data_IF_977065100323
#
_entry.id   IF_977065100323
#
_cell.length_a   1.000
_cell.length_b   1.000
_cell.length_c   1.000
_cell.angle_alpha   90.00
_cell.angle_beta   90.00
_cell.angle_gamma   90.00
#
_symmetry.space_group_name_H-M   'P 1'
#
loop_
_entity.id
_entity.type
_entity.pdbx_description
1 polymer ?
#
# COMPACT_ATOMS: atom_id res chain seq x y z
N UNK A 1 4.10 15.59 54.54
CA UNK A 1 3.41 14.92 54.25
C UNK A 1 2.39 15.63 52.78
N UNK A 2 1.86 16.67 52.85
CA UNK A 2 0.64 17.07 52.38
C UNK A 2 1.59 17.59 50.92
N UNK A 3 2.43 18.21 50.64
CA UNK A 3 3.68 18.45 49.64
C UNK A 3 3.95 17.67 49.05
N UNK A 4 4.52 16.57 49.34
CA UNK A 4 4.53 15.28 48.79
C UNK A 4 3.60 14.71 47.78
N UNK A 5 2.05 14.81 48.50
CA UNK A 5 0.96 13.98 47.86
C UNK A 5 0.75 15.59 46.35
N UNK A 6 1.01 16.25 47.05
CA UNK A 6 0.55 17.33 45.65
C UNK A 6 1.62 17.30 44.49
N UNK A 7 2.72 16.91 44.71
CA UNK A 7 3.74 16.95 43.39
C UNK A 7 3.47 15.77 43.29
N UNK A 8 3.05 14.54 43.59
CA UNK A 8 2.59 13.40 43.33
C UNK A 8 0.87 13.42 42.31
N UNK A 9 0.66 14.22 42.65
CA UNK A 9 -1.02 14.50 41.49
C UNK A 9 -0.50 15.03 40.53
N UNK A 10 0.60 16.63 40.85
CA UNK A 10 0.52 17.26 39.84
C UNK A 10 1.68 16.32 38.69
N UNK A 11 2.32 15.71 38.86
CA UNK A 11 2.80 14.95 38.13
C UNK A 11 1.99 13.61 37.15
N UNK A 12 1.39 12.93 38.06
CA UNK A 12 -0.07 12.04 37.07
C UNK A 12 -0.53 13.20 36.48
N UNK A 13 -0.97 14.42 36.49
CA UNK A 13 -1.89 14.97 35.83
C UNK A 13 -0.98 15.74 34.38
N UNK A 14 0.24 15.87 35.03
CA UNK A 14 0.89 16.47 33.67
C UNK A 14 1.47 15.23 33.17
N UNK A 15 1.23 14.20 33.10
CA UNK A 15 1.69 12.70 32.36
C UNK A 15 0.44 13.13 31.63
N UNK A 16 -0.85 12.52 32.07
CA UNK A 16 -1.96 12.73 31.76
C UNK A 16 -2.02 13.28 30.42
N UNK A 17 -1.52 14.67 30.82
CA UNK A 17 -2.11 15.25 29.37
C UNK A 17 -0.78 15.49 28.33
N UNK A 18 0.11 14.96 28.63
CA UNK A 18 1.12 14.67 27.54
C UNK A 18 1.05 13.84 26.82
N UNK A 19 0.32 12.39 27.35
CA UNK A 19 -0.60 11.38 26.72
C UNK A 19 -1.93 11.45 26.30
N UNK A 20 -2.51 12.91 26.54
CA UNK A 20 -3.60 13.13 25.49
C UNK A 20 -3.50 14.10 24.40
N UNK A 21 -2.52 14.63 24.78
CA UNK A 21 -1.95 15.84 23.92
C UNK A 21 -1.15 14.81 22.55
N UNK A 22 -0.50 14.04 22.67
CA UNK A 22 0.60 13.20 22.14
C UNK A 22 -0.52 12.31 21.25
N UNK A 23 -1.44 11.66 21.81
CA UNK A 23 -2.06 10.54 20.78
C UNK A 23 -3.41 11.63 20.36
N UNK A 24 -3.99 12.72 20.23
CA UNK A 24 -4.61 13.89 19.79
C UNK A 24 -3.79 14.21 18.37
N UNK A 25 -2.24 14.70 18.41
CA UNK A 25 -1.42 14.99 17.47
C UNK A 25 -1.20 13.95 16.26
N UNK A 26 -1.62 12.15 17.27
CA UNK A 26 -1.43 11.45 16.27
C UNK A 26 -2.50 10.63 15.46
N UNK A 27 -3.62 11.23 16.16
CA UNK A 27 -4.89 10.83 15.86
C UNK A 27 -5.59 12.16 14.66
N UNK A 28 -5.12 13.13 14.83
CA UNK A 28 -5.15 14.64 13.57
C UNK A 28 -4.07 14.35 12.47
N UNK A 29 -3.47 13.39 12.48
CA UNK A 29 -1.92 13.01 11.67
C UNK A 29 -1.37 14.51 11.80
N UNK A 30 -0.77 15.78 12.71
CA UNK A 30 -0.08 16.49 12.96
C UNK A 30 1.26 15.38 13.09
N UNK A 31 1.07 14.62 13.72
CA UNK A 31 2.50 13.47 13.86
C UNK A 31 2.40 12.39 13.00
N UNK A 32 3.12 12.48 11.79
CA UNK A 32 3.53 11.74 10.95
C UNK A 32 3.20 9.88 11.50
N UNK A 33 3.50 9.39 12.84
CA UNK A 33 4.10 8.52 13.29
C UNK A 33 3.06 7.17 13.21
N UNK A 34 1.62 7.86 12.79
CA UNK A 34 0.52 6.51 12.73
C UNK A 34 1.17 5.54 11.41
N UNK A 35 0.88 6.36 10.17
CA UNK A 35 1.16 5.70 9.08
C UNK A 35 2.27 6.49 8.56
N UNK A 36 3.02 5.88 8.12
CA UNK A 36 4.76 7.03 7.81
C UNK A 36 3.96 6.80 6.36
N UNK A 37 3.94 5.88 6.01
CA UNK A 37 3.99 5.43 4.03
C UNK A 37 2.89 6.89 3.81
N UNK A 38 1.45 6.44 4.29
CA UNK A 38 0.99 7.03 3.54
C UNK A 38 0.79 8.64 3.45
N UNK A 39 1.04 9.32 4.87
CA UNK A 39 1.68 10.34 5.20
C UNK A 39 2.14 11.09 4.03
N UNK A 40 3.66 10.20 4.10
CA UNK A 40 4.66 10.91 3.03
C UNK A 40 4.49 10.41 1.67
N UNK A 41 3.02 9.37 1.27
CA UNK A 41 2.80 9.65 -0.12
C UNK A 41 2.13 10.98 -0.32
N UNK A 42 0.84 11.22 0.79
CA UNK A 42 0.09 12.10 0.78
C UNK A 42 0.55 13.39 0.64
N UNK A 43 1.97 14.10 1.40
CA UNK A 43 2.36 15.25 1.62
C UNK A 43 3.06 15.23 0.35
N UNK A 44 3.82 14.24 -0.35
CA UNK A 44 4.12 14.13 -1.92
C UNK A 44 2.88 14.31 -3.26
N UNK A 45 1.83 13.75 -2.85
CA UNK A 45 0.73 14.03 -3.92
C UNK A 45 0.21 15.63 -3.49
N UNK A 46 -0.12 16.26 -2.39
CA UNK A 46 -0.27 17.51 -2.10
C UNK A 46 0.56 18.52 -2.63
N UNK A 47 1.79 18.32 -3.46
CA UNK A 47 2.14 19.04 -4.52
C UNK A 47 1.34 19.13 -5.67
N UNK A 48 0.94 17.90 -6.22
CA UNK A 48 0.32 18.70 -7.58
C UNK A 48 -0.88 19.17 -7.53
N UNK A 49 -1.25 19.88 -7.29
CA UNK A 49 -2.94 20.49 -6.93
C UNK A 49 -3.87 20.07 -7.90
N UNK A 50 -3.51 19.67 -9.00
CA UNK A 50 -4.91 19.07 -9.89
C UNK A 50 -5.39 18.02 -9.35
N UNK A 51 -4.93 17.21 -8.84
CA UNK A 51 -5.86 16.32 -8.17
C UNK A 51 -6.63 16.74 -6.90
N UNK A 52 -6.81 17.78 -6.33
CA UNK A 52 -7.73 18.61 -5.83
C UNK A 52 -8.44 19.62 -6.49
N UNK A 53 -8.48 19.70 -7.28
CA UNK A 53 -9.27 20.46 -8.77
C UNK A 53 -10.58 20.14 -9.05
N UNK A 54 -12.10 20.49 -9.00
CA UNK A 54 -12.59 19.87 -10.26
C UNK A 54 -12.37 19.31 -11.24
N UNK A 55 -11.91 20.38 -12.25
CA UNK A 55 -11.44 20.46 -13.83
C UNK A 55 -10.12 20.10 -13.47
N UNK A 56 -9.48 19.30 -14.80
CA UNK A 56 -8.35 19.47 -15.23
C UNK A 56 -8.21 19.38 -17.15
N UNK A 57 -7.15 20.27 -17.31
CA UNK A 57 -6.71 19.82 -18.65
C UNK A 57 -6.31 18.96 -19.38
N UNK A 58 -5.84 17.74 -18.33
CA UNK A 58 -5.32 16.54 -18.57
C UNK A 58 -6.09 15.40 -17.74
N UNK A 59 -6.60 14.47 -18.61
CA UNK A 59 -6.74 13.02 -17.34
C UNK A 59 -5.70 12.67 -15.96
N UNK A 60 -6.48 12.91 -14.92
CA UNK A 60 -5.33 12.51 -13.51
C UNK A 60 -5.55 10.88 -13.54
N UNK A 61 -4.38 10.55 -13.32
CA UNK A 61 -4.30 8.67 -13.15
C UNK A 61 -3.35 8.81 -11.31
N UNK A 62 -4.38 8.24 -11.04
CA UNK A 62 -3.91 8.04 -9.49
C UNK A 62 -3.76 6.08 -9.73
N UNK A 63 -2.77 5.80 -9.47
CA UNK A 63 -2.17 4.49 -9.13
C UNK A 63 -2.03 3.87 -8.03
N UNK A 64 -2.94 2.60 -7.25
CA UNK A 64 -2.48 1.68 -5.88
C UNK A 64 -1.99 0.57 -6.57
N UNK A 65 -1.50 0.46 -5.51
CA UNK A 65 -0.83 -0.91 -5.15
C UNK A 65 0.61 -1.32 -4.16
N UNK A 66 0.80 -2.26 -4.68
CA UNK A 66 2.22 -2.71 -3.30
C UNK A 66 3.27 -2.35 -4.25
N UNK A 67 4.16 -2.60 -3.22
CA UNK A 67 5.74 -2.35 -3.45
C UNK A 67 6.15 -2.53 -5.35
N UNK A 68 5.12 -3.24 -5.56
CA UNK A 68 5.72 -3.99 -7.13
C UNK A 68 5.30 -2.91 -7.92
N UNK A 69 3.96 -1.75 -7.34
CA UNK A 69 3.24 -0.41 -7.98
C UNK A 69 4.36 0.31 -8.06
N UNK A 70 4.34 0.65 -6.54
CA UNK A 70 5.80 1.68 -6.22
C UNK A 70 6.91 1.56 -7.09
N UNK A 71 7.28 0.82 -7.47
CA UNK A 71 8.68 0.66 -7.94
C UNK A 71 8.66 -0.01 -9.60
N UNK A 72 7.04 0.13 -10.23
CA UNK A 72 6.62 -0.29 -11.48
C UNK A 72 7.07 1.03 -12.59
N UNK A 73 5.77 1.50 -11.87
CA UNK A 73 5.08 3.07 -12.52
C UNK A 73 5.77 4.39 -12.21
N UNK A 74 6.72 4.22 -13.14
CA UNK A 74 7.46 6.19 -12.85
C UNK A 74 6.75 7.35 -13.60
N UNK A 75 5.23 7.44 -12.70
CA UNK A 75 4.64 8.59 -12.92
C UNK A 75 4.53 10.16 -13.75
N UNK A 76 6.30 10.13 -13.18
CA UNK A 76 6.77 11.25 -14.41
C UNK A 76 6.74 10.76 -15.87
N UNK A 77 6.89 10.17 -16.51
CA UNK A 77 6.80 9.29 -17.99
C UNK A 77 5.43 9.57 -18.77
N UNK A 78 4.36 9.34 -17.92
CA UNK A 78 2.93 9.43 -17.99
C UNK A 78 2.53 11.07 -18.38
N UNK A 79 3.52 11.95 -17.80
CA UNK A 79 3.31 13.64 -17.71
C UNK A 79 2.95 14.15 -18.84
N UNK A 80 3.53 13.65 -20.30
CA UNK A 80 3.49 14.90 -21.50
C UNK A 80 1.74 14.45 -21.90
N UNK A 81 0.94 13.71 -21.62
CA UNK A 81 -0.81 13.01 -22.10
C UNK A 81 -1.01 13.02 -20.83
N UNK A 82 -0.84 12.69 -19.76
CA UNK A 82 -1.48 12.64 -18.03
C UNK A 82 -0.87 13.50 -17.18
N UNK A 83 -1.43 13.61 -15.88
CA UNK A 83 -1.36 13.77 -14.67
C UNK A 83 -1.27 12.88 -14.07
N UNK A 84 -0.31 12.18 -13.61
CA UNK A 84 -0.21 10.78 -12.72
C UNK A 84 0.71 11.13 -11.17
N UNK A 85 0.09 9.98 -10.24
CA UNK A 85 0.60 9.85 -9.54
C UNK A 85 0.51 8.40 -8.68
N UNK A 86 1.89 7.93 -8.17
CA UNK A 86 2.57 6.40 -7.82
C UNK A 86 1.95 6.28 -6.43
N UNK A 87 0.74 6.19 -6.36
CA UNK A 87 0.50 5.33 -4.18
C UNK A 87 0.52 4.02 -4.38
N UNK A 88 1.61 3.45 -4.76
CA UNK A 88 2.10 2.40 -4.10
C UNK A 88 2.05 2.35 -2.99
N UNK A 89 2.55 1.33 -2.31
CA UNK A 89 3.36 1.20 -1.23
C UNK A 89 3.90 0.36 -0.69
N UNK A 90 4.73 -0.02 -0.52
CA UNK A 90 5.29 -1.26 0.02
C UNK A 90 4.52 -2.07 1.61
N UNK A 91 4.11 -3.17 0.85
CA UNK A 91 3.77 -3.99 2.02
C UNK A 91 2.39 -3.27 2.09
N UNK A 92 1.77 -3.23 1.25
CA UNK A 92 -0.05 -2.77 0.89
C UNK A 92 -0.33 -3.55 -0.05
N UNK A 93 -1.35 -4.33 0.87
CA UNK A 93 -2.58 -5.15 0.23
C UNK A 93 -3.90 -4.33 -0.41
N UNK A 94 -4.92 -4.98 -1.12
CA UNK A 94 -5.71 -4.60 -1.24
C UNK A 94 -6.49 -3.84 -0.36
N UNK A 95 -6.61 -4.76 1.13
CA UNK A 95 -7.37 -3.78 1.89
C UNK A 95 -6.49 -2.74 2.84
N UNK A 96 -5.24 -2.38 3.00
CA UNK A 96 -4.75 -0.81 2.94
C UNK A 96 -5.09 -0.26 2.01
N UNK A 97 -4.74 -0.89 0.77
CA UNK A 97 -5.34 0.42 -0.64
C UNK A 97 -6.52 0.61 -0.20
N UNK A 98 -7.50 -0.09 0.19
CA UNK A 98 -9.10 0.53 0.40
C UNK A 98 -9.40 1.54 1.14
N UNK A 99 -8.68 1.38 2.02
CA UNK A 99 -8.44 2.12 3.13
C UNK A 99 -7.93 3.24 3.07
N UNK A 100 -6.65 3.15 2.45
CA UNK A 100 -5.73 4.40 1.29
C UNK A 100 -7.06 5.21 0.52
N UNK A 101 -7.42 4.54 -0.55
CA UNK A 101 -8.21 4.95 -1.16
C UNK A 101 -9.76 5.68 -0.93
N UNK A 102 -10.16 5.42 0.87
CA UNK A 102 -11.50 5.94 1.16
C UNK A 102 -10.67 7.22 1.99
N UNK A 103 -9.16 7.31 2.56
CA UNK A 103 -8.89 8.29 3.22
C UNK A 103 -8.83 9.70 2.20
N UNK A 104 -8.04 9.05 1.08
CA UNK A 104 -7.61 10.20 -0.17
C UNK A 104 -8.69 10.80 -0.77
N UNK A 105 -10.06 10.25 -1.12
CA UNK A 105 -11.33 10.27 -1.04
C UNK A 105 -12.02 11.36 -0.34
N UNK A 106 -11.77 10.79 0.94
CA UNK A 106 -12.18 11.79 2.08
C UNK A 106 -11.21 12.96 2.65
N UNK A 107 -10.15 13.44 1.81
CA UNK A 107 -9.26 14.17 1.65
C UNK A 107 -9.14 15.31 0.42
N UNK A 108 -10.69 15.08 -0.40
CA UNK A 108 -11.12 15.39 -1.17
C UNK A 108 -10.08 15.60 -2.83
N UNK A 109 -9.46 14.53 -2.63
CA UNK A 109 -8.52 14.05 -4.07
C UNK A 109 -9.78 13.30 -4.95
N UNK A 110 -8.90 13.91 -6.16
CA UNK A 110 -9.78 13.62 -7.31
C UNK A 110 -8.73 12.69 -8.45
N UNK A 111 -9.23 11.87 -9.32
CA UNK A 111 -8.54 11.11 -9.85
C UNK A 111 -9.67 10.95 -11.00
N UNK A 112 -8.98 10.87 -12.70
CA UNK A 112 -10.43 10.72 -14.11
C UNK A 112 -9.81 9.20 -14.25
N UNK A 113 -8.87 8.29 -14.00
CA UNK A 113 -8.53 6.80 -13.76
C UNK A 113 -7.90 6.24 -12.55
N UNK A 114 -8.63 5.78 -11.76
CA UNK A 114 -8.08 4.76 -11.09
C UNK A 114 -7.50 3.54 -10.76
N UNK A 115 -5.75 3.08 -11.81
CA UNK A 115 -5.30 2.07 -11.77
C UNK A 115 -4.98 1.36 -10.35
N UNK A 116 -5.52 -0.06 -10.49
CA UNK A 116 -5.28 -0.48 -9.10
C UNK A 116 -4.73 -1.87 -9.77
N UNK A 117 -3.43 -2.39 -8.82
CA UNK A 117 -2.92 -3.53 -8.93
C UNK A 117 -3.57 -4.84 -8.57
N UNK A 118 -3.45 -5.98 -9.35
CA UNK A 118 -4.36 -7.14 -8.90
C UNK A 118 -2.83 -7.86 -8.79
N UNK A 119 -2.31 -8.31 -7.54
CA UNK A 119 -1.00 -9.45 -7.03
C UNK A 119 -1.61 -10.38 -6.60
N UNK A 120 -1.13 -11.76 -7.13
CA UNK A 120 -1.50 -13.47 -6.74
C UNK A 120 -1.71 -13.55 -5.31
N UNK A 121 -0.07 -12.98 -4.41
CA UNK A 121 -0.21 -13.63 -3.47
C UNK A 121 -1.38 -12.94 -2.78
N UNK A 122 -1.48 -11.17 -2.85
CA UNK A 122 -1.86 -10.70 -1.54
C UNK A 122 -3.50 -10.80 -1.93
N UNK A 123 -3.84 -11.75 -3.22
CA UNK A 123 -5.12 -12.23 -2.65
C UNK A 123 -5.40 -13.55 -2.52
N UNK A 124 -4.13 -14.02 -2.25
CA UNK A 124 -4.56 -15.75 -1.83
C UNK A 124 -5.68 -15.75 -0.36
N UNK A 125 -6.45 -16.94 -0.90
CA UNK A 125 -7.18 -17.15 0.71
C UNK A 125 -7.30 -18.09 1.61
N UNK A 126 -6.12 -17.12 2.92
CA UNK A 126 -5.81 -17.48 4.16
C UNK A 126 -6.72 -17.55 5.18
N UNK A 127 -6.34 -17.95 5.94
CA UNK A 127 -7.31 -17.91 7.45
C UNK A 127 -6.89 -16.12 7.97
N UNK A 128 -5.39 -15.95 7.66
CA UNK A 128 -5.44 -14.38 7.61
C UNK A 128 -4.91 -14.01 6.41
N UNK A 129 -5.14 -12.56 5.80
CA UNK A 129 -4.91 -12.18 4.88
C UNK A 129 -3.07 -11.78 4.95
N UNK A 130 -2.86 -12.10 3.82
CA UNK A 130 -1.42 -12.04 3.79
C UNK A 130 -1.27 -10.86 3.93
N UNK A 131 -1.71 -9.70 3.82
CA UNK A 131 -0.96 -8.57 4.23
C UNK A 131 -1.08 -8.03 5.79
N UNK A 132 -2.01 -8.74 6.85
CA UNK A 132 -1.72 -8.86 7.58
C UNK A 132 -0.80 -8.68 8.42
N UNK A 133 0.05 -9.21 7.90
CA UNK A 133 1.67 -8.87 8.58
C UNK A 133 2.20 -7.75 8.65
N UNK A 134 1.84 -6.69 7.60
CA UNK A 134 2.49 -5.67 7.84
C UNK A 134 1.18 -4.71 8.07
N UNK A 135 -0.09 -4.75 7.76
CA UNK A 135 -1.04 -3.75 8.41
C UNK A 135 -1.33 -4.19 10.11
N UNK A 136 -0.52 -2.93 10.52
CA UNK A 136 -0.82 -3.25 11.99
C UNK A 136 -2.21 -2.67 12.43
N UNK A 137 -2.29 -2.78 13.15
CA UNK A 137 -3.64 -2.20 14.32
C UNK A 137 -3.68 -0.43 14.26
N UNK A 138 -2.24 -0.27 14.76
CA UNK A 138 -1.61 1.26 14.98
C UNK A 138 -2.19 2.15 13.82
N UNK A 139 -1.92 1.62 12.67
CA UNK A 139 -2.17 2.17 11.21
C UNK A 139 -3.55 2.83 10.50
N UNK A 140 -4.62 2.20 11.77
CA UNK A 140 -5.82 2.40 11.47
C UNK A 140 -6.27 3.83 11.99
N UNK A 141 -7.47 4.23 11.36
CA UNK A 141 -8.15 5.62 11.52
C UNK A 141 -9.49 5.14 12.36
N UNK A 142 -9.76 5.86 13.58
CA UNK A 142 -11.18 5.91 13.76
C UNK A 142 -11.92 5.58 12.74
N UNK A 143 -13.41 4.53 12.55
CA UNK A 143 -13.92 3.96 11.80
C UNK A 143 -13.69 3.12 11.32
N UNK A 144 -12.40 2.81 10.75
CA UNK A 144 -11.53 1.74 9.77
C UNK A 144 -11.89 0.41 10.33
N UNK A 145 -11.78 0.51 11.70
CA UNK A 145 -12.39 -0.75 12.30
C UNK A 145 -13.90 -1.61 11.37
N UNK A 146 -15.08 -0.84 11.28
CA UNK A 146 -15.98 -1.36 10.66
C UNK A 146 -15.57 -1.54 9.33
N UNK A 147 -14.94 -0.58 7.86
CA UNK A 147 -14.63 -1.11 6.91
C UNK A 147 -13.82 -3.05 7.34
N UNK A 148 -12.91 -3.16 8.06
CA UNK A 148 -12.34 -4.87 8.08
C UNK A 148 -13.66 -5.78 8.71
N UNK A 149 -14.31 -4.94 9.68
CA UNK A 149 -15.27 -6.30 9.79
C UNK A 149 -16.66 -6.45 8.89
N UNK A 150 -17.48 -5.31 7.70
CA UNK A 150 -17.32 -5.58 6.54
C UNK A 150 -16.33 -6.30 5.65
N UNK A 151 -15.38 -6.29 5.93
CA UNK A 151 -14.59 -7.08 4.45
C UNK A 151 -14.33 -8.50 5.26
N UNK A 152 -14.97 -8.74 6.28
CA UNK A 152 -15.13 -9.88 7.32
C UNK A 152 -13.36 -10.43 7.81
N UNK A 153 -12.68 -9.40 8.09
CA UNK A 153 -11.12 -9.68 8.30
C UNK A 153 -11.68 -9.95 9.61
N UNK A 154 -10.42 -10.87 10.22
CA UNK A 154 -10.78 -11.71 11.61
C UNK A 154 -10.61 -10.06 12.89
N UNK A 155 -11.53 -10.20 14.00
CA UNK A 155 -11.81 -9.33 14.83
C UNK A 155 -10.70 -8.66 15.56
N UNK A 156 -9.39 -8.42 15.42
CA UNK A 156 -8.23 -8.51 16.57
C UNK A 156 -7.78 -6.95 16.08
N UNK A 157 -7.92 -6.19 14.73
CA UNK A 157 -7.20 -5.04 15.11
C UNK A 157 -7.82 -4.05 15.71
N UNK A 158 -9.57 -4.42 15.04
CA UNK A 158 -10.81 -3.43 16.21
C UNK A 158 -11.19 -3.13 17.87
N UNK A 159 -10.38 -4.21 18.32
CA UNK A 159 -10.82 -3.77 19.62
C UNK A 159 -10.00 -2.99 20.36
N UNK A 160 -8.51 -2.88 19.60
CA UNK A 160 -7.70 -1.96 20.04
C UNK A 160 -7.51 0.06 19.78
N UNK A 161 -7.78 0.22 18.85
CA UNK A 161 -8.01 1.05 18.32
C UNK A 161 -8.55 2.28 18.89
N UNK A 162 -9.09 2.64 20.14
CA UNK A 162 -9.91 3.17 20.69
C UNK A 162 -9.21 3.91 22.12
N UNK A 163 -8.53 2.73 22.82
CA UNK A 163 -8.08 2.72 24.37
C UNK A 163 -6.55 3.37 24.27
N UNK A 164 -6.12 4.11 23.50
CA UNK A 164 -4.97 4.12 23.54
C UNK A 164 -4.00 5.80 23.89
N UNK A 165 -4.85 6.58 24.01
CA UNK A 165 -4.72 7.82 24.72
C UNK A 165 -4.00 7.73 26.10
N UNK A 166 -4.22 7.12 27.10
CA UNK A 166 -3.54 7.08 28.07
C UNK A 166 -1.69 6.38 27.95
N UNK A 167 -2.05 5.45 26.85
CA UNK A 167 -0.88 5.00 26.41
C UNK A 167 0.22 5.41 25.16
N UNK A 168 -0.56 6.21 25.16
CA UNK A 168 0.41 6.88 23.00
C UNK A 168 1.92 7.01 22.77
N UNK A 169 2.67 7.52 23.81
CA UNK A 169 3.74 7.21 24.53
C UNK A 169 4.76 6.24 23.93
N UNK A 170 3.64 5.13 24.77
CA UNK A 170 4.51 3.25 24.94
C UNK A 170 3.98 2.88 23.67
N UNK A 171 2.64 3.10 23.14
CA UNK A 171 2.12 2.46 21.91
C UNK A 171 2.71 2.70 20.40
N UNK A 172 3.07 4.32 20.51
CA UNK A 172 3.72 4.51 19.06
C UNK A 172 5.08 5.03 19.39
N UNK A 173 6.20 4.30 20.25
CA UNK A 173 7.28 4.12 21.17
C UNK A 173 8.17 4.18 19.71
N UNK A 174 8.07 3.04 19.12
CA UNK A 174 8.87 2.85 17.69
C UNK A 174 8.69 3.62 16.44
N UNK A 175 7.71 4.21 16.76
CA UNK A 175 6.91 4.75 15.28
C UNK A 175 7.82 6.11 15.68
N UNK A 176 7.19 6.68 16.97
CA UNK A 176 8.05 7.89 17.32
C UNK A 176 9.87 8.04 17.43
N UNK A 177 10.44 6.95 17.78
CA UNK A 177 12.04 6.72 17.62
C UNK A 177 12.51 6.32 16.45
N UNK A 178 11.86 5.97 15.90
CA UNK A 178 12.15 5.87 14.30
C UNK A 178 11.69 7.00 13.41
N UNK A 179 10.42 8.17 13.82
CA UNK A 179 10.56 9.15 13.19
C UNK A 179 11.60 10.17 13.63
N UNK A 180 12.29 10.07 15.27
CA UNK A 180 12.54 11.54 15.58
C UNK A 180 13.70 11.12 16.56
N UNK A 181 14.12 10.16 16.31
CA UNK A 181 15.15 9.24 16.68
C UNK A 181 15.62 8.04 16.54
N UNK A 182 16.35 8.06 15.21
CA UNK A 182 16.75 6.73 14.63
C UNK A 182 17.85 5.76 15.51
N UNK A 183 18.18 6.42 15.43
CA UNK A 183 19.57 6.25 16.13
C UNK A 183 19.78 5.56 17.25
N UNK A 184 18.39 5.42 17.98
CA UNK A 184 17.88 4.74 19.51
C UNK A 184 17.49 3.63 19.06
N UNK A 185 16.84 3.05 18.13
CA UNK A 185 16.39 1.91 17.88
C UNK A 185 17.79 0.88 17.44
N UNK A 186 17.34 -0.14 17.77
CA UNK A 186 18.22 -1.42 17.74
C UNK A 186 18.27 -1.37 15.69
N UNK A 187 19.53 -2.13 15.02
CA UNK A 187 19.49 -1.97 13.42
C UNK A 187 18.32 -2.82 13.17
N UNK A 188 17.66 -4.25 13.86
CA UNK A 188 16.95 -4.92 13.63
C UNK A 188 15.40 -4.25 13.48
N UNK A 189 15.06 -3.03 14.07
CA UNK A 189 14.05 -2.58 14.53
C UNK A 189 13.73 -1.36 13.58
N UNK A 190 14.87 -0.55 13.08
CA UNK A 190 14.41 0.48 12.50
C UNK A 190 13.94 0.24 11.35
N UNK A 191 12.88 0.94 11.41
CA UNK A 191 12.30 0.66 9.63
C UNK A 191 13.34 1.58 8.82
N UNK A 192 14.21 0.50 8.23
CA UNK A 192 14.31 0.96 6.18
C UNK A 192 13.82 2.12 5.88
N UNK A 193 13.64 3.55 6.01
CA UNK A 193 12.94 3.95 5.04
C UNK A 193 13.78 3.76 3.87
N UNK A 194 13.00 2.85 3.35
CA UNK A 194 12.73 1.99 1.75
C UNK A 194 13.51 3.80 0.83
N UNK A 195 13.88 3.78 -0.16
CA UNK A 195 14.64 4.66 -1.00
C UNK A 195 13.28 5.54 -0.78
N UNK A 196 13.77 7.14 -1.07
CA UNK A 196 12.59 7.97 -1.00
C UNK A 196 12.31 7.93 -2.26
N UNK A 197 10.66 8.18 -2.23
CA UNK A 197 9.76 8.43 -3.56
C UNK A 197 10.08 9.54 -3.81
N UNK A 198 10.03 9.65 -5.27
CA UNK A 198 10.01 11.33 -5.90
C UNK A 198 9.34 11.69 -5.75
N UNK A 199 9.17 12.85 -6.34
CA UNK A 199 7.87 14.19 -6.02
C UNK A 199 6.75 13.03 -6.84
N UNK A 200 6.13 12.27 -7.54
CA UNK A 200 5.73 11.74 -8.60
C UNK A 200 5.04 9.91 -7.40
N UNK A 201 5.52 10.43 -6.51
CA UNK A 201 5.51 8.81 -5.83
C UNK A 201 6.26 7.58 -6.57
N UNK A 202 7.03 7.90 -7.53
CA UNK A 202 8.04 6.74 -8.04
C UNK A 202 8.91 6.14 -6.88
N UNK A 203 9.60 4.95 -6.66
CA UNK A 203 10.43 4.27 -6.08
C UNK A 203 11.45 3.95 -6.94
N UNK A 204 13.05 4.59 -7.67
CA UNK A 204 13.49 3.86 -8.36
C UNK A 204 13.92 2.49 -7.26
N UNK A 205 14.16 1.45 -8.27
CA UNK A 205 14.77 -0.07 -7.82
C UNK A 205 15.87 0.01 -8.21
N UNK A 206 16.55 -1.25 -8.07
CA UNK A 206 18.12 -1.31 -7.97
C UNK A 206 18.53 -2.33 -8.94
N UNK A 207 19.22 -2.11 -9.65
CA UNK A 207 20.42 -2.86 -10.93
C UNK A 207 21.22 -4.46 -9.75
N UNK A 208 20.78 -5.20 -9.23
CA UNK A 208 21.25 -6.19 -8.68
C UNK A 208 22.24 -6.89 -9.34
N UNK A 209 23.50 -7.13 -9.01
CA UNK A 209 24.06 -8.27 -9.36
C UNK A 209 23.47 -9.50 -9.10
N UNK A 210 23.85 -10.32 -9.76
CA UNK A 210 23.54 -12.03 -10.38
C UNK A 210 23.05 -12.74 -9.04
N UNK A 211 24.81 -12.53 -8.10
CA UNK A 211 24.20 -12.76 -6.84
C UNK A 211 23.48 -12.33 -5.93
N UNK A 212 22.99 -11.38 -5.65
CA UNK A 212 22.49 -10.67 -5.18
C UNK A 212 20.56 -10.58 -5.41
N UNK A 213 20.65 -11.03 -7.27
CA UNK A 213 19.64 -11.72 -7.71
C UNK A 213 18.95 -12.50 -6.97
N UNK A 214 20.00 -13.72 -7.05
CA UNK A 214 19.44 -15.18 -6.74
C UNK A 214 19.20 -14.96 -5.32
N UNK A 215 19.96 -14.58 -4.40
CA UNK A 215 19.75 -14.07 -2.97
C UNK A 215 18.25 -13.41 -2.69
N UNK A 216 17.81 -12.13 -3.56
CA UNK A 216 16.52 -11.21 -3.67
C UNK A 216 15.81 -12.51 -3.64
N UNK A 217 15.58 -13.43 -4.55
CA UNK A 217 14.85 -14.18 -5.02
C UNK A 217 14.39 -15.39 -3.95
N UNK A 218 15.12 -16.21 -3.62
CA UNK A 218 15.26 -16.87 -2.81
C UNK A 218 14.26 -16.64 -1.45
N UNK A 219 14.55 -15.13 -1.45
CA UNK A 219 14.26 -14.49 0.35
C UNK A 219 12.27 -14.02 0.20
N UNK A 220 12.03 -13.96 -1.22
CA UNK A 220 10.80 -13.43 -2.19
C UNK A 220 10.19 -14.83 -1.86
N UNK A 221 10.35 -15.52 -2.98
CA UNK A 221 9.67 -17.10 -2.79
C UNK A 221 9.50 -17.97 -1.30
N UNK A 222 10.77 -17.34 -0.49
CA UNK A 222 10.31 -18.10 1.02
C UNK A 222 8.82 -16.60 1.94
N UNK A 223 9.26 -15.65 1.46
CA UNK A 223 8.01 -15.14 1.74
C UNK A 223 6.54 -15.40 1.32
N UNK A 224 6.28 -15.63 -0.12
CA UNK A 224 5.29 -16.27 -0.69
C UNK A 224 4.91 -17.54 -0.73
N UNK A 225 5.67 -18.04 -0.09
CA UNK A 225 5.37 -19.73 -0.36
C UNK A 225 3.89 -20.33 0.40
N UNK A 226 3.69 -19.43 1.35
CA UNK A 226 2.45 -19.90 2.17
C UNK A 226 1.28 -19.23 1.54
N UNK A 227 1.21 -18.23 0.96
CA UNK A 227 0.53 -17.56 -0.13
C UNK A 227 0.41 -18.61 -1.52
N UNK A 228 1.30 -19.42 -1.87
CA UNK A 228 1.36 -20.57 -3.08
C UNK A 228 1.11 -21.53 -3.08
N UNK A 229 0.87 -21.70 -1.67
CA UNK A 229 0.91 -23.40 -1.33
C UNK A 229 -0.18 -24.16 -2.13
N UNK A 230 -1.61 -23.41 -1.83
CA UNK A 230 -2.54 -24.44 -2.16
C UNK A 230 -3.32 -22.75 -2.97
N UNK A 231 -2.66 -22.37 -3.83
CA UNK A 231 -3.33 -20.80 -4.44
C UNK A 231 -4.33 -21.00 -4.85
N UNK A 232 -5.83 -19.97 -4.32
CA UNK A 232 -6.85 -19.79 -4.72
C UNK A 232 -7.35 -18.35 -4.58
N UNK A 233 -7.26 -17.58 -5.00
CA UNK A 233 -7.76 -15.67 -5.59
C UNK A 233 -9.26 -15.86 -4.01
N UNK A 234 -9.37 -15.47 -3.22
CA UNK A 234 -10.51 -15.34 -2.11
C UNK A 234 -10.12 -14.22 -1.14
N UNK A 235 -11.37 -14.39 -0.43
CA UNK A 235 -11.22 -13.35 1.22
C UNK A 235 -11.32 -11.97 1.10
N UNK A 236 -11.21 -11.48 2.22
CA UNK A 236 -11.21 -9.96 2.42
C UNK A 236 -10.40 -9.75 1.49
N UNK A 237 -9.75 -9.93 0.69
CA UNK A 237 -8.63 -9.48 0.15
C UNK A 237 -9.28 -9.09 -1.66
N UNK A 238 -9.82 -10.03 -1.84
CA UNK A 238 -10.83 -9.96 -3.15
C UNK A 238 -11.79 -9.42 -2.82
N UNK A 239 -12.68 -9.23 -1.67
CA UNK A 239 -13.94 -7.87 -1.29
C UNK A 239 -13.32 -6.95 -1.35
N UNK A 240 -11.99 -6.58 -0.76
CA UNK A 240 -11.43 -5.41 -0.76
C UNK A 240 -11.25 -4.92 -2.52
N UNK A 241 -10.57 -5.79 -3.40
CA UNK A 241 -10.27 -5.00 -4.43
C UNK A 241 -11.94 -4.72 -5.35
N UNK A 242 -12.53 -5.47 -5.01
CA UNK A 242 -14.26 -4.76 -5.28
C UNK A 242 -14.87 -3.59 -4.86
N UNK A 243 -14.70 -3.82 -3.29
CA UNK A 243 -14.80 -2.54 -3.13
C UNK A 243 -14.18 -1.27 -3.73
N UNK A 244 -12.60 -1.47 -3.98
CA UNK A 244 -11.83 -0.10 -4.26
C UNK A 244 -12.04 0.20 -6.08
N UNK A 245 -13.37 -1.21 -6.48
CA UNK A 245 -13.74 -0.67 -7.95
C UNK A 245 -14.97 0.42 -7.75
N UNK A 246 -15.66 -0.37 -6.91
CA UNK A 246 -17.30 0.45 -6.48
C UNK A 246 -16.96 1.48 -6.13
N UNK A 247 -16.17 1.69 -5.00
CA UNK A 247 -15.78 3.39 -4.62
C UNK A 247 -15.03 4.28 -5.54
N UNK A 248 -14.36 3.77 -6.23
CA UNK A 248 -13.32 4.37 -7.41
C UNK A 248 -14.86 5.21 -8.05
N UNK A 249 -15.32 3.87 -8.95
CA UNK A 249 -16.83 4.48 -9.76
C UNK A 249 -17.80 5.40 -8.97
N UNK A 250 -18.14 4.83 -7.31
CA UNK A 250 -19.20 6.18 -7.20
C UNK A 250 -18.68 7.39 -6.90
N UNK A 251 -17.58 7.36 -7.11
CA UNK A 251 -16.60 8.52 -7.15
C UNK A 251 -16.19 9.47 -8.56
N UNK A 252 -16.73 8.92 -9.63
CA UNK A 252 -16.64 9.53 -10.96
C UNK A 252 -14.93 8.94 -11.61
N UNK A 253 -14.61 8.35 -10.65
CA UNK A 253 -12.84 7.93 -11.50
C UNK A 253 -13.55 6.36 -12.51
N UNK A 254 -13.04 6.54 -13.18
CA UNK A 254 -12.69 5.20 -14.15
C UNK A 254 -11.83 3.92 -13.50
N UNK A 255 -12.08 3.15 -12.63
CA UNK A 255 -11.04 1.87 -12.49
C UNK A 255 -10.96 1.31 -13.60
N UNK A 256 -9.41 0.77 -13.52
CA UNK A 256 -8.61 -0.22 -14.66
C UNK A 256 -7.83 -1.01 -13.56
N UNK A 257 -7.53 -2.10 -13.55
CA UNK A 257 -7.67 -3.03 -13.07
C UNK A 257 -6.23 -3.16 -13.88
N UNK A 258 -4.51 -3.67 -13.07
CA UNK A 258 -3.47 -4.38 -14.23
C UNK A 258 -2.82 -5.34 -13.23
N UNK A 259 -2.42 -6.32 -13.61
CA UNK A 259 -1.58 -7.75 -13.51
C UNK A 259 0.10 -7.24 -13.92
N UNK A 260 0.57 -6.68 -12.61
CA UNK A 260 1.66 -6.39 -13.09
C UNK A 260 2.62 -7.13 -13.41
N UNK A 261 3.54 -7.11 -14.50
CA UNK A 261 4.82 -8.11 -15.04
C UNK A 261 5.49 -9.03 -13.80
N UNK A 262 5.39 -10.19 -14.61
CA UNK A 262 6.06 -11.39 -13.64
C UNK A 262 7.34 -12.21 -14.57
N UNK A 263 8.52 -12.75 -13.53
CA UNK A 263 9.11 -13.53 -14.31
C UNK A 263 8.84 -14.85 -14.56
N UNK A 264 9.11 -16.03 -14.94
CA UNK A 264 9.31 -16.83 -15.38
C UNK A 264 9.31 -17.98 -13.73
N UNK A 265 10.22 -17.21 -13.01
CA UNK A 265 10.69 -17.97 -12.13
C UNK A 265 9.55 -17.71 -11.08
N UNK A 266 8.97 -16.39 -11.08
CA UNK A 266 7.82 -16.04 -9.84
C UNK A 266 6.31 -16.57 -10.25
N UNK A 267 6.54 -16.84 -11.59
CA UNK A 267 5.09 -17.72 -11.89
C UNK A 267 5.45 -19.43 -11.48
N UNK A 268 6.09 -19.75 -11.57
CA UNK A 268 6.52 -21.25 -11.12
C UNK A 268 6.38 -21.32 -9.71
N UNK A 269 6.38 -20.50 -9.01
CA UNK A 269 6.16 -20.37 -7.63
C UNK A 269 4.74 -21.12 -6.90
N UNK A 270 3.43 -20.52 -7.78
CA UNK A 270 2.18 -20.69 -7.55
C UNK A 270 1.86 -21.73 -8.84
N UNK A 271 2.94 -22.45 -9.58
CA UNK A 271 2.89 -23.76 -10.31
C UNK A 271 1.62 -23.67 -11.66
N UNK A 272 1.45 -24.77 -12.45
CA UNK A 272 0.39 -24.38 -13.48
C UNK A 272 -0.93 -24.32 -13.10
N UNK A 273 -1.62 -25.45 -11.84
CA UNK A 273 -3.21 -25.18 -11.56
C UNK A 273 -3.02 -23.39 -10.74
N UNK A 274 -2.22 -23.10 -9.77
CA UNK A 274 -2.45 -21.83 -9.12
C UNK A 274 -2.42 -20.98 -10.64
N UNK A 275 -1.34 -20.76 -11.37
CA UNK A 275 -1.74 -19.77 -12.84
C UNK A 275 -3.08 -20.31 -13.46
N UNK A 276 -3.98 -21.33 -13.82
CA UNK A 276 -4.76 -21.38 -13.79
C UNK A 276 -6.00 -21.12 -13.33
N UNK A 277 -5.98 -21.17 -12.06
CA UNK A 277 -6.90 -20.53 -11.15
C UNK A 277 -6.74 -18.77 -11.14
N UNK A 278 -5.51 -18.63 -11.16
CA UNK A 278 -5.79 -17.13 -11.11
C UNK A 278 -6.21 -15.86 -12.13
N UNK A 279 -5.48 -16.84 -14.10
CA UNK A 279 -6.17 -16.59 -14.69
C UNK A 279 -7.51 -16.45 -14.94
N UNK A 280 -8.70 -17.73 -14.72
CA UNK A 280 -10.19 -17.75 -14.50
C UNK A 280 -10.45 -16.74 -13.39
N UNK A 281 -10.00 -16.64 -12.43
CA UNK A 281 -10.24 -15.70 -11.29
C UNK A 281 -10.40 -14.35 -12.42
N UNK A 282 -9.53 -13.76 -12.97
CA UNK A 282 -8.94 -12.44 -13.34
C UNK A 282 -9.69 -12.17 -14.36
N UNK A 283 -9.83 -13.12 -15.14
CA UNK A 283 -11.64 -12.77 -16.02
C UNK A 283 -12.46 -13.00 -15.88
N UNK A 284 -12.72 -13.96 -14.89
CA UNK A 284 -14.04 -13.74 -14.16
C UNK A 284 -15.00 -11.96 -13.16
N UNK A 285 -13.91 -11.86 -12.50
CA UNK A 285 -13.80 -10.65 -12.07
C UNK A 285 -13.93 -9.16 -12.96
N UNK A 286 -12.89 -9.38 -13.72
CA UNK A 286 -13.01 -8.24 -14.53
C UNK A 286 -14.15 -7.86 -15.34
N UNK A 287 -15.17 -9.28 -16.08
CA UNK A 287 -16.20 -9.32 -16.41
C UNK A 287 -17.58 -8.98 -15.50
N UNK A 288 -17.34 -9.85 -14.40
CA UNK A 288 -18.14 -9.43 -13.63
C UNK A 288 -18.22 -7.19 -12.76
N UNK A 289 -17.00 -7.09 -12.81
CA UNK A 289 -17.57 -5.68 -12.27
C UNK A 289 -17.20 -4.70 -13.65
N UNK A 290 -17.45 -5.35 -15.00
CA UNK A 290 -17.51 -4.37 -16.46
C UNK A 290 -16.44 -3.53 -16.38
N UNK A 291 -14.87 -4.00 -15.62
CA UNK A 291 -14.00 -3.30 -15.77
C UNK A 291 -12.72 -3.66 -16.95
N UNK A 292 -11.90 -2.22 -17.31
CA UNK A 292 -10.68 -2.52 -18.17
C UNK A 292 -9.82 -3.43 -17.47
N UNK A 293 -9.12 -5.03 -17.67
CA UNK A 293 -7.97 -5.67 -17.20
C UNK A 293 -7.20 -5.64 -18.36
N UNK A 294 -5.84 -4.99 -17.56
CA UNK A 294 -4.80 -5.49 -18.41
C UNK A 294 -3.32 -6.17 -17.53
N UNK A 295 -3.65 -7.16 -18.50
CA UNK A 295 -2.85 -8.61 -18.47
C UNK A 295 -1.46 -8.57 -18.45
N UNK A 296 -0.76 -7.58 -18.06
CA UNK A 296 0.99 -7.65 -18.23
C UNK A 296 1.40 -8.17 -18.13
N UNK A 297 1.33 -9.43 -17.42
CA UNK A 297 2.74 -10.54 -16.37
C UNK A 297 3.54 -10.81 -17.53
N UNK A 298 3.46 -10.89 -18.82
CA UNK A 298 4.98 -11.21 -20.11
C UNK A 298 5.19 -9.79 -20.29
N UNK A 299 4.97 -8.84 -20.13
CA UNK A 299 5.25 -7.82 -20.62
C UNK A 299 6.98 -7.17 -20.56
N UNK A 300 7.19 -7.74 -19.43
CA UNK A 300 8.93 -7.92 -19.35
C UNK A 300 9.32 -8.99 -19.88
N UNK A 301 10.99 -9.29 -19.66
CA UNK A 301 11.56 -10.41 -19.59
C UNK A 301 12.14 -10.89 -18.49
N UNK A 302 13.09 -11.87 -17.97
CA UNK A 302 13.67 -12.36 -16.79
C UNK A 302 14.45 -11.71 -16.30
N UNK A 303 15.07 -10.92 -17.14
CA UNK A 303 16.59 -9.90 -17.12
C UNK A 303 16.10 -8.64 -16.07
N UNK A 304 14.34 -8.29 -16.69
CA UNK A 304 13.65 -7.19 -15.91
C UNK A 304 13.43 -7.13 -15.03
N UNK A 305 13.80 -7.63 -14.14
CA UNK A 305 13.53 -8.28 -12.42
C UNK A 305 14.71 -8.34 -11.75
N UNK A 306 14.86 -7.31 -10.67
CA UNK A 306 15.66 -7.82 -9.16
C UNK A 306 15.60 -9.12 -8.22
N UNK A 307 14.58 -9.64 -8.24
CA UNK A 307 13.64 -10.54 -7.12
C UNK A 307 12.78 -11.59 -7.73
N UNK A 308 12.37 -11.81 -8.99
CA UNK A 308 11.03 -12.12 -9.58
C UNK A 308 10.01 -11.46 -9.77
N UNK A 309 9.94 -10.70 -9.28
CA UNK A 309 8.27 -9.34 -9.05
C UNK A 309 8.49 -8.36 -8.60
N UNK A 310 9.78 -7.98 -8.65
CA UNK A 310 10.01 -6.27 -8.70
C UNK A 310 11.03 -5.93 -9.58
N UNK A 311 10.39 -5.25 -10.72
CA UNK A 311 10.95 -4.51 -11.87
C UNK A 311 12.31 -4.03 -11.56
N UNK A 312 13.54 -4.12 -12.36
CA UNK A 312 14.59 -3.10 -12.41
C UNK A 312 14.21 -2.04 -13.02
N UNK A 313 14.80 -0.75 -13.05
CA UNK A 313 14.44 0.68 -13.03
C UNK A 313 14.52 0.54 -14.73
N UNK A 314 15.21 -0.04 -15.94
CA UNK A 314 14.89 -0.51 -17.02
C UNK A 314 13.29 -1.11 -17.09
N UNK A 315 13.53 -2.15 -16.41
CA UNK A 315 11.99 -2.99 -16.70
C UNK A 315 10.39 -1.73 -16.40
N UNK A 316 10.74 -1.34 -15.37
CA UNK A 316 9.76 0.04 -14.99
C UNK A 316 9.77 1.00 -15.84
N UNK A 317 10.59 1.34 -16.59
CA UNK A 317 10.25 2.42 -17.70
C UNK A 317 9.71 1.46 -19.06
N UNK A 318 10.12 0.28 -19.56
CA UNK A 318 9.39 -0.56 -20.76
C UNK A 318 8.04 -0.55 -20.54
N UNK A 319 7.59 -0.86 -18.84
CA UNK A 319 5.78 -1.16 -18.33
C UNK A 319 5.76 -0.13 -18.55
N UNK A 320 6.13 1.44 -18.11
CA UNK A 320 5.17 2.80 -17.87
C UNK A 320 5.24 2.85 -19.43
N UNK A 321 6.28 3.03 -20.29
CA UNK A 321 6.02 3.23 -22.02
C UNK A 321 4.88 2.34 -22.24
N UNK A 322 4.63 1.03 -22.04
CA UNK A 322 3.46 0.31 -22.57
C UNK A 322 2.55 0.78 -22.15
N UNK A 323 2.27 1.14 -20.48
CA UNK A 323 0.92 1.11 -19.72
C UNK A 323 0.37 2.39 -20.07
N UNK A 324 1.50 3.63 -20.45
CA UNK A 324 0.82 4.47 -21.27
C UNK A 324 0.04 4.45 -22.22
N UNK A 325 0.65 4.19 -23.55
CA UNK A 325 -0.07 3.19 -24.38
C UNK A 325 -1.65 2.71 -24.40
N UNK A 326 -1.90 2.35 -23.36
CA UNK A 326 -3.10 1.29 -23.29
C UNK A 326 -4.10 2.49 -22.44
N UNK A 327 -3.37 3.15 -21.59
CA UNK A 327 -4.50 4.32 -21.17
C UNK A 327 -4.91 5.17 -21.97
N UNK A 328 -4.55 5.55 -22.98
CA UNK A 328 -4.97 6.47 -24.07
C UNK A 328 -6.25 6.12 -24.92
N UNK A 329 -6.05 4.78 -24.90
CA UNK A 329 -6.77 4.06 -25.41
C UNK A 329 -8.53 4.09 -24.91
#
# INVERSE_FOLDING_TARGET
>A
MKRSRSAILVGILGFAALQLGLSRSIESDALPVRDPIYTEKLALLRKHPEFWRETSERPRILALGSSRTQLLIDAKRLEPDARAFNFGCSSCGPIAQLLYLRRLIGAGVRADVLLIEVHPALLAELPEPFEWRWLHPHRLRPGEGDVLRDLHCPAEPSATAGRHWLHASSHYRFALLNEYAPGLLPGSQAIRRSRASDDFGYVTSIDAAPALRAELTANAEAEYRSAFADYRPGGPSVLALRRMVELGSAHSMRPMLFVGPESTEFRSWYGAAGNARFAEFLDRFALDLAVPLHASRDWLRDDDFVDGHHATPRGARIFTDRIAGELGR
#
